data_IF_237725573907
#
_entry.id   IF_237725573907
#
_cell.length_a   1.000
_cell.length_b   1.000
_cell.length_c   1.000
_cell.angle_alpha   90.00
_cell.angle_beta   90.00
_cell.angle_gamma   90.00
#
_symmetry.space_group_name_H-M   'P 1'
#
loop_
_entity.id
_entity.type
_entity.pdbx_description
1 polymer ?
#
# COMPACT_ATOMS: atom_id res chain seq x y z
N UNK A 1 -3.30 1.38 19.07
CA UNK A 1 -2.98 0.65 18.54
C UNK A 1 -3.53 -0.57 18.21
N UNK A 2 -4.10 -1.11 17.29
CA UNK A 2 -5.15 -2.54 17.67
C UNK A 2 -4.73 -3.78 17.81
N UNK A 3 -3.26 -3.63 16.93
CA UNK A 3 -2.48 -5.06 16.41
C UNK A 3 -1.06 -4.64 17.13
N UNK A 4 -1.01 -4.85 18.28
CA UNK A 4 0.22 -4.33 19.10
C UNK A 4 1.24 -5.37 19.07
N UNK A 5 1.21 -6.51 18.63
CA UNK A 5 2.24 -7.75 18.07
C UNK A 5 1.58 -8.58 17.05
N UNK A 6 1.50 -7.89 15.87
CA UNK A 6 1.24 -8.60 14.86
C UNK A 6 1.71 -9.92 14.23
N UNK A 7 3.05 -10.66 14.59
CA UNK A 7 4.31 -11.51 14.74
C UNK A 7 3.44 -12.48 15.01
N UNK A 8 3.36 -12.16 16.73
CA UNK A 8 3.17 -13.07 17.61
C UNK A 8 1.43 -13.55 17.68
N UNK A 9 0.96 -12.43 17.09
CA UNK A 9 -0.46 -12.73 17.11
C UNK A 9 -0.77 -14.02 15.73
N UNK A 10 -0.04 -13.53 14.43
CA UNK A 10 -0.10 -14.69 13.79
C UNK A 10 0.32 -15.87 14.16
N UNK A 11 1.49 -15.98 14.96
CA UNK A 11 2.34 -17.38 15.34
C UNK A 11 1.28 -18.17 16.10
N UNK A 12 0.57 -17.24 16.93
CA UNK A 12 -0.19 -18.47 17.79
C UNK A 12 -1.38 -18.77 16.95
N UNK A 13 -1.88 -17.87 16.10
CA UNK A 13 -3.32 -18.64 15.70
C UNK A 13 -2.20 -20.00 14.55
N UNK A 14 -1.37 -19.62 13.73
CA UNK A 14 -0.28 -21.26 13.27
C UNK A 14 -0.12 -21.84 14.20
N UNK A 15 -0.22 -22.16 14.93
CA UNK A 15 0.15 -22.84 16.23
C UNK A 15 -0.98 -23.77 16.64
N UNK A 16 -2.31 -23.51 15.88
CA UNK A 16 -3.50 -23.86 16.25
C UNK A 16 -4.23 -24.40 14.90
N UNK A 17 -3.16 -24.42 14.15
CA UNK A 17 -3.18 -25.28 12.53
C UNK A 17 -4.23 -24.12 11.45
N UNK A 18 -4.26 -22.95 12.22
CA UNK A 18 -4.97 -22.03 11.76
C UNK A 18 -3.91 -21.68 10.27
N UNK A 19 -4.79 -21.51 9.00
CA UNK A 19 -3.94 -20.37 8.08
C UNK A 19 -4.56 -19.03 8.25
N UNK A 20 -3.25 -18.41 7.99
CA UNK A 20 -4.07 -16.46 8.05
C UNK A 20 -3.52 -15.86 6.41
N UNK A 21 -4.61 -15.65 6.24
CA UNK A 21 -4.72 -14.31 5.03
C UNK A 21 -4.90 -12.82 5.36
N UNK A 22 -4.49 -11.83 4.58
CA UNK A 22 -4.09 -10.44 4.68
C UNK A 22 -5.10 -9.89 3.22
N UNK A 23 -5.85 -8.95 3.92
CA UNK A 23 -6.29 -8.21 2.75
C UNK A 23 -5.16 -7.18 2.15
N UNK A 24 -5.01 -6.72 0.65
CA UNK A 24 -4.24 -6.22 -0.30
C UNK A 24 -4.89 -5.47 -1.26
N UNK A 25 -4.83 -4.38 -1.87
CA UNK A 25 -5.26 -4.31 -2.83
C UNK A 25 -4.32 -2.72 -3.79
N UNK A 26 -3.85 -2.41 -5.28
CA UNK A 26 -3.03 -1.91 -5.54
C UNK A 26 -2.83 -0.46 -5.53
N UNK A 27 -3.79 -0.02 -4.16
CA UNK A 27 -3.79 1.59 -3.88
C UNK A 27 -3.39 2.15 -3.02
N UNK A 28 -3.34 3.45 -2.63
CA UNK A 28 -2.55 3.85 -1.53
C UNK A 28 -3.23 5.63 -1.00
N UNK A 29 -3.72 5.74 -0.09
CA UNK A 29 -4.34 6.69 0.23
C UNK A 29 -3.57 7.87 0.65
N UNK A 30 -3.49 9.06 0.59
CA UNK A 30 -2.43 10.26 0.86
C UNK A 30 -2.28 10.39 2.29
N UNK A 31 -3.07 9.83 3.16
CA UNK A 31 -2.61 9.97 4.38
C UNK A 31 -1.52 9.44 5.36
N UNK A 32 -1.15 8.14 4.08
CA UNK A 32 -0.26 6.74 4.64
C UNK A 32 1.28 8.23 4.46
N UNK A 33 1.96 7.94 5.59
CA UNK A 33 3.27 8.17 5.93
C UNK A 33 4.17 7.96 4.66
N UNK A 34 3.67 6.81 3.91
CA UNK A 34 4.49 6.30 2.95
C UNK A 34 4.44 7.02 1.01
N UNK A 35 2.98 7.58 1.36
CA UNK A 35 2.55 8.32 0.07
C UNK A 35 3.89 9.07 -0.28
N UNK A 36 4.55 10.46 0.47
CA UNK A 36 5.56 10.44 -0.05
C UNK A 36 6.54 10.90 -0.44
N UNK A 37 7.09 9.13 0.12
CA UNK A 37 8.19 8.60 -0.42
C UNK A 37 8.05 8.17 -2.02
N UNK A 38 6.81 7.17 -1.77
CA UNK A 38 6.00 6.60 -3.33
C UNK A 38 6.34 7.98 -4.41
N UNK A 39 5.34 8.68 -4.15
CA UNK A 39 5.45 9.89 -4.69
C UNK A 39 6.80 10.42 -5.52
N UNK A 40 8.00 10.93 -4.31
CA UNK A 40 9.40 11.16 -4.60
C UNK A 40 10.33 10.52 -5.41
N UNK A 41 10.10 8.75 -5.31
CA UNK A 41 10.38 7.87 -5.53
C UNK A 41 9.79 7.74 -7.36
N UNK A 42 8.69 8.12 -7.72
CA UNK A 42 7.90 7.98 -9.14
C UNK A 42 7.45 6.57 -9.26
N UNK A 43 7.02 6.19 -8.05
CA UNK A 43 6.07 4.80 -7.96
C UNK A 43 4.80 4.79 -8.18
N UNK A 44 3.91 5.98 -7.95
CA UNK A 44 2.84 6.03 -8.41
C UNK A 44 1.96 6.62 -9.89
N UNK A 45 1.19 6.05 -10.29
CA UNK A 45 0.13 6.23 -11.92
C UNK A 45 0.85 7.89 -11.62
N UNK A 46 0.32 8.70 -12.98
CA UNK A 46 1.11 9.87 -13.28
C UNK A 46 -0.47 10.44 -14.42
N UNK A 47 -0.85 11.73 -14.23
CA UNK A 47 -0.92 12.66 -15.85
C UNK A 47 0.20 12.54 -16.63
N UNK A 48 -0.54 12.79 -17.79
CA UNK A 48 0.58 13.02 -18.77
C UNK A 48 1.15 14.42 -18.44
N UNK A 49 0.68 15.33 -17.45
CA UNK A 49 1.50 16.71 -17.44
C UNK A 49 2.37 16.18 -16.10
N UNK A 50 3.06 14.82 -15.68
CA UNK A 50 3.99 14.84 -14.41
C UNK A 50 3.36 14.64 -13.35
N UNK A 51 1.77 15.40 -12.66
CA UNK A 51 1.69 15.08 -11.40
C UNK A 51 1.04 13.89 -11.60
N UNK A 52 0.76 13.58 -10.13
CA UNK A 52 0.46 12.16 -9.76
C UNK A 52 -1.22 11.86 -9.98
N UNK A 53 -1.60 11.15 -10.42
CA UNK A 53 -3.10 10.71 -10.76
C UNK A 53 -4.08 10.15 -8.98
N UNK A 54 -4.76 11.23 -8.82
CA UNK A 54 -5.52 10.79 -7.51
C UNK A 54 -7.05 11.38 -8.01
N UNK A 55 -7.71 11.01 -7.10
CA UNK A 55 -9.61 11.12 -6.59
C UNK A 55 -9.94 10.59 -5.53
N UNK A 56 -10.90 10.54 -4.85
CA UNK A 56 -11.50 10.58 -3.75
C UNK A 56 -12.60 9.25 -3.42
N UNK A 57 -12.37 8.43 -4.97
CA UNK A 57 -13.16 7.26 -4.33
C UNK A 57 -12.05 6.33 -3.79
N UNK A 58 -13.03 5.34 -2.45
CA UNK A 58 -12.12 4.70 -1.88
C UNK A 58 -11.60 5.06 -0.79
N UNK A 59 -10.08 5.68 -0.74
CA UNK A 59 -9.56 6.35 0.04
C UNK A 59 -9.33 8.47 -0.06
N UNK A 60 -9.44 9.26 0.19
CA UNK A 60 -9.09 10.34 0.38
C UNK A 60 -7.83 10.16 -0.26
N UNK A 61 -7.41 11.40 -1.08
CA UNK A 61 -6.51 11.24 -2.35
C UNK A 61 -5.72 10.02 -2.52
N UNK A 62 -6.86 9.14 -2.81
CA UNK A 62 -5.72 7.97 -3.30
C UNK A 62 -5.10 8.29 -4.76
N UNK A 63 -4.28 7.77 -4.75
CA UNK A 63 -3.27 6.84 -5.99
C UNK A 63 -3.11 5.44 -6.50
N UNK A 64 -2.64 5.33 -7.40
CA UNK A 64 -2.46 3.85 -7.52
C UNK A 64 -1.07 3.65 -7.76
N UNK A 65 -0.70 2.62 -7.90
CA UNK A 65 0.82 1.87 -7.72
C UNK A 65 0.56 1.27 -9.19
N UNK A 66 2.22 2.02 -9.53
CA UNK A 66 2.56 1.88 -11.51
C UNK A 66 3.47 0.96 -11.64
N UNK A 67 2.65 -0.30 -11.45
CA UNK A 67 3.28 -1.95 -11.73
C UNK A 67 3.56 -1.79 -13.31
N UNK A 68 3.88 -0.98 -14.01
CA UNK A 68 4.83 -0.97 -15.26
C UNK A 68 6.13 -0.42 -15.03
N UNK A 69 6.56 0.43 -13.49
CA UNK A 69 7.52 1.03 -13.24
C UNK A 69 8.27 -0.27 -12.55
N UNK A 70 9.49 -0.91 -12.93
CA UNK A 70 10.20 -2.22 -12.12
C UNK A 70 10.53 -1.88 -11.14
N UNK A 71 11.27 -0.37 -10.85
CA UNK A 71 11.59 0.03 -9.30
C UNK A 71 10.05 -0.05 -8.35
N UNK A 72 8.97 0.17 -8.95
CA UNK A 72 7.92 0.07 -8.36
C UNK A 72 6.80 -1.16 -7.90
N UNK A 73 7.09 -2.07 -8.83
CA UNK A 73 7.18 -3.79 -8.88
C UNK A 73 8.11 -4.40 -7.28
N UNK A 74 9.53 -3.61 -7.39
CA UNK A 74 10.11 -4.57 -6.14
C UNK A 74 10.17 -3.60 -5.11
N UNK A 75 9.89 -2.70 -5.26
CA UNK A 75 9.22 -2.13 -3.84
C UNK A 75 7.96 -2.43 -2.86
#
# INVERSE_FOLDING_TARGET
>A
MTFPDPEGMIRRLKEKGLKVCVWINPYIGQKSPVFNELKEKGYLLKRPDGSVWQWDKWQPGLAIYDFTNPDACRW
#
